data_IF_036583404969
#
_entry.id   IF_036583404969
#
_cell.length_a   1.000
_cell.length_b   1.000
_cell.length_c   1.000
_cell.angle_alpha   90.00
_cell.angle_beta   90.00
_cell.angle_gamma   90.00
#
_symmetry.space_group_name_H-M   'P 1'
#
loop_
_entity.id
_entity.type
_entity.pdbx_description
1 polymer ?
#
# COMPACT_ATOMS: atom_id res chain seq x y z
N UNK A 1 -11.14 0.25 -15.43
CA UNK A 1 -11.64 -1.40 -15.61
C UNK A 1 -11.53 -1.88 -13.99
N UNK A 2 -12.61 -2.38 -13.11
CA UNK A 2 -12.66 -2.19 -11.92
C UNK A 2 -11.59 -2.65 -11.25
N UNK A 3 -10.93 -3.00 -9.96
CA UNK A 3 -10.20 -3.31 -9.30
C UNK A 3 -11.01 -3.93 -7.91
N UNK A 4 -12.05 -3.78 -8.25
CA UNK A 4 -12.95 -4.48 -7.08
C UNK A 4 -12.87 -6.17 -7.01
N UNK A 5 -12.72 -6.69 -5.78
CA UNK A 5 -12.74 -8.23 -5.05
C UNK A 5 -13.34 -8.22 -4.74
N UNK A 6 -14.28 -9.59 -4.85
CA UNK A 6 -15.45 -9.83 -4.43
C UNK A 6 -15.31 -11.39 -3.40
N UNK A 7 -15.78 -11.75 -2.45
CA UNK A 7 -16.39 -13.16 -1.85
C UNK A 7 -17.88 -12.43 -2.24
N UNK A 8 -18.96 -14.26 -1.61
CA UNK A 8 -19.99 -14.71 -1.67
C UNK A 8 -20.96 -13.20 -0.86
N UNK A 9 -20.66 -12.81 -0.02
CA UNK A 9 -21.39 -11.48 0.79
C UNK A 9 -20.36 -10.12 0.88
N UNK A 10 -19.13 -9.88 0.58
CA UNK A 10 -18.34 -9.01 0.57
C UNK A 10 -17.83 -8.92 -0.64
N UNK A 11 -17.64 -7.27 -0.97
CA UNK A 11 -17.09 -6.17 -2.20
C UNK A 11 -15.92 -5.79 -1.58
N UNK A 12 -15.07 -5.45 -2.21
CA UNK A 12 -14.02 -4.82 -1.70
C UNK A 12 -13.27 -3.89 -2.71
N UNK A 13 -12.95 -2.61 -2.65
CA UNK A 13 -11.74 -2.17 -3.45
C UNK A 13 -10.57 -1.43 -2.54
N UNK A 14 -10.05 -2.10 -1.82
CA UNK A 14 -8.96 -2.50 -1.16
C UNK A 14 -7.28 -1.54 -1.91
N UNK A 15 -7.44 -0.34 -1.95
CA UNK A 15 -6.05 0.75 -2.59
C UNK A 15 -6.17 1.48 -1.69
N UNK A 16 -4.58 1.26 -1.39
CA UNK A 16 -3.65 1.94 -0.61
C UNK A 16 -2.69 2.42 -0.43
N UNK A 17 -2.29 3.69 -0.37
CA UNK A 17 -1.01 4.64 -0.54
C UNK A 17 -0.58 4.43 0.74
N UNK A 18 0.56 3.33 1.14
CA UNK A 18 1.34 3.08 1.94
C UNK A 18 2.95 3.54 1.79
N UNK A 19 2.96 4.41 2.56
CA UNK A 19 4.02 5.51 2.32
C UNK A 19 5.04 5.41 3.72
N UNK A 20 6.59 4.73 3.54
CA UNK A 20 7.40 5.03 4.76
C UNK A 20 8.14 6.05 5.21
N UNK A 21 8.79 6.58 5.97
CA UNK A 21 9.26 7.39 6.12
C UNK A 21 10.56 7.00 7.34
N UNK A 22 12.21 7.03 6.94
CA UNK A 22 12.89 6.54 8.20
C UNK A 22 12.37 8.33 8.89
N UNK A 23 13.18 7.87 10.68
CA UNK A 23 13.66 8.84 11.14
C UNK A 23 14.47 9.45 11.32
N UNK A 24 14.29 10.63 11.18
CA UNK A 24 15.32 11.78 10.65
C UNK A 24 15.63 11.81 9.21
N UNK A 25 14.70 11.43 8.18
CA UNK A 25 14.72 11.18 6.54
C UNK A 25 16.02 10.75 5.91
N UNK A 26 16.44 9.75 6.39
CA UNK A 26 18.20 8.98 6.56
C UNK A 26 18.09 8.08 5.63
N UNK A 27 18.79 8.07 4.68
CA UNK A 27 18.46 7.17 3.74
C UNK A 27 18.59 5.92 3.77
N UNK A 28 18.56 5.06 5.21
CA UNK A 28 18.67 3.67 5.47
C UNK A 28 17.98 2.84 5.01
N UNK A 29 16.89 3.31 4.20
CA UNK A 29 16.22 2.15 3.25
C UNK A 29 16.75 2.02 1.92
N UNK A 30 17.62 2.92 1.55
CA UNK A 30 18.10 2.82 0.10
C UNK A 30 19.45 2.46 0.23
N UNK A 31 19.83 1.05 0.19
CA UNK A 31 21.14 0.47 -0.41
C UNK A 31 21.93 0.99 -1.82
N UNK A 32 23.07 0.20 -2.03
CA UNK A 32 23.71 0.43 -3.34
C UNK A 32 22.98 -0.52 -4.49
#
# INVERSE_FOLDING_TARGET
MGDEKSLAHTRWNCKYHIVFATKYRRQAFYGE
#
